data_IF_461994461171
#
_entry.id   IF_461994461171
#
_cell.length_a   1.000
_cell.length_b   1.000
_cell.length_c   1.000
_cell.angle_alpha   90.00
_cell.angle_beta   90.00
_cell.angle_gamma   90.00
#
_symmetry.space_group_name_H-M   'P 1'
#
loop_
_entity.id
_entity.type
_entity.pdbx_description
1 polymer ?
#
# COMPACT_ATOMS: atom_id res chain seq x y z
N UNK A 1 14.85 2.31 -17.09
CA UNK A 1 13.29 1.58 -16.15
C UNK A 1 14.07 1.17 -15.33
N UNK A 2 12.67 0.80 -13.93
CA UNK A 2 12.69 0.46 -12.71
C UNK A 2 11.42 -0.07 -12.46
N UNK A 3 11.67 -1.41 -12.03
CA UNK A 3 10.41 -2.22 -11.91
C UNK A 3 10.35 -2.22 -10.15
N UNK A 4 10.05 -1.45 -9.34
CA UNK A 4 10.05 -1.50 -7.73
C UNK A 4 9.02 -2.77 -7.50
N UNK A 5 9.93 -3.73 -6.09
CA UNK A 5 9.19 -3.93 -5.58
C UNK A 5 8.12 -3.73 -4.82
N UNK A 6 7.07 -4.64 -4.37
CA UNK A 6 6.07 -4.37 -3.44
C UNK A 6 5.59 -5.69 -2.06
N UNK A 7 5.49 -5.13 -0.96
CA UNK A 7 4.94 -6.51 -0.11
C UNK A 7 4.08 -7.66 -0.93
N UNK A 8 2.97 -7.35 -1.75
CA UNK A 8 2.19 -8.37 -2.22
C UNK A 8 2.99 -9.43 -3.40
N UNK A 9 3.84 -8.73 -4.24
CA UNK A 9 4.56 -9.68 -5.53
C UNK A 9 5.35 -10.19 -4.68
N UNK A 10 6.29 -9.45 -3.48
CA UNK A 10 7.18 -10.24 -2.57
C UNK A 10 6.49 -11.93 -2.07
N UNK A 11 4.99 -12.07 -1.47
CA UNK A 11 4.70 -13.13 -0.85
C UNK A 11 4.70 -13.99 -1.97
N UNK A 12 3.77 -13.40 -2.66
CA UNK A 12 3.60 -13.99 -4.30
C UNK A 12 4.75 -14.83 -4.66
N UNK A 13 6.22 -14.07 -4.96
CA UNK A 13 7.41 -14.81 -5.54
C UNK A 13 7.37 -16.10 -3.97
N UNK A 14 7.52 -15.61 -3.24
CA UNK A 14 7.64 -16.06 -1.54
C UNK A 14 7.06 -17.69 -2.24
N UNK A 15 5.75 -18.01 -2.24
CA UNK A 15 4.90 -19.35 -2.38
C UNK A 15 5.92 -20.13 -3.84
N UNK A 16 6.95 -19.63 -3.87
CA UNK A 16 7.96 -20.36 -5.33
C UNK A 16 8.43 -21.95 -4.66
N UNK A 17 8.42 -23.11 -4.73
CA UNK A 17 8.66 -24.29 -3.55
C UNK A 17 9.85 -24.63 -4.45
N UNK A 18 10.54 -24.17 -5.98
CA UNK A 18 11.75 -25.11 -6.02
C UNK A 18 13.14 -23.50 -5.53
N UNK A 19 13.81 -23.74 -5.14
CA UNK A 19 14.87 -22.92 -4.60
C UNK A 19 15.40 -22.74 -5.67
N UNK A 20 15.83 -23.56 -6.93
CA UNK A 20 16.42 -22.86 -8.04
C UNK A 20 15.70 -21.83 -9.02
N UNK A 21 13.84 -21.81 -9.31
CA UNK A 21 13.51 -20.81 -9.63
C UNK A 21 13.04 -19.85 -9.11
N UNK A 22 13.24 -20.15 -7.30
CA UNK A 22 13.16 -19.12 -6.62
C UNK A 22 14.17 -17.78 -6.66
N UNK A 23 15.32 -18.40 -6.44
CA UNK A 23 16.85 -17.11 -6.49
C UNK A 23 16.96 -16.72 -8.28
N UNK A 24 16.69 -17.67 -9.00
CA UNK A 24 16.48 -16.99 -10.16
C UNK A 24 15.85 -15.85 -10.70
N UNK A 25 13.86 -15.98 -9.76
CA UNK A 25 13.37 -14.81 -9.90
C UNK A 25 14.04 -13.56 -8.87
N UNK A 26 14.46 -14.11 -7.97
CA UNK A 26 14.85 -12.68 -6.85
C UNK A 26 15.83 -12.14 -7.69
N UNK A 27 17.31 -12.88 -8.16
CA UNK A 27 17.62 -12.38 -9.42
C UNK A 27 17.62 -10.89 -9.92
N UNK A 28 16.65 -11.78 -11.05
CA UNK A 28 15.98 -10.90 -12.06
C UNK A 28 15.07 -9.27 -11.38
N UNK A 29 14.32 -9.88 -9.80
CA UNK A 29 13.74 -8.78 -9.26
C UNK A 29 14.68 -7.59 -8.96
N UNK A 30 16.00 -8.01 -8.18
CA UNK A 30 16.74 -7.25 -7.62
C UNK A 30 17.54 -6.49 -8.91
N UNK A 31 17.72 -7.04 -10.28
CA UNK A 31 18.20 -6.53 -11.20
C UNK A 31 17.08 -5.25 -11.55
N UNK A 32 16.27 -5.68 -12.24
CA UNK A 32 15.00 -4.46 -12.57
C UNK A 32 14.53 -3.18 -11.39
N UNK A 33 14.79 -3.88 -10.34
CA UNK A 33 14.00 -3.13 -8.72
C UNK A 33 14.84 -2.06 -8.98
N UNK A 34 16.38 -2.39 -9.12
CA UNK A 34 17.84 -2.00 -8.61
C UNK A 34 17.81 -1.66 -6.82
N UNK A 35 17.33 -2.79 -6.52
CA UNK A 35 17.12 -2.72 -4.75
C UNK A 35 15.78 -1.49 -4.29
N UNK A 36 15.20 -0.93 -4.77
CA UNK A 36 14.34 -0.27 -4.48
C UNK A 36 12.61 -1.06 -4.37
N UNK A 37 11.97 -0.68 -3.59
CA UNK A 37 10.45 -1.16 -3.31
C UNK A 37 9.79 -0.12 -2.93
N UNK A 38 8.40 -0.47 -2.82
CA UNK A 38 7.20 0.27 -2.36
C UNK A 38 6.99 0.20 -0.57
N UNK A 39 6.92 1.02 0.04
CA UNK A 39 6.56 0.91 1.08
C UNK A 39 4.84 0.17 1.70
N UNK A 40 5.19 -1.01 2.51
CA UNK A 40 3.71 -1.76 2.51
C UNK A 40 2.36 -0.64 2.58
N UNK A 41 1.64 -1.45 1.96
CA UNK A 41 0.04 -0.96 1.89
C UNK A 41 -0.16 -0.04 3.38
N UNK A 42 -0.44 -0.44 4.99
CA UNK A 42 -0.82 0.08 5.65
C UNK A 42 0.22 1.59 5.73
N UNK A 43 1.68 1.42 5.90
CA UNK A 43 2.42 2.66 5.95
C UNK A 43 2.07 3.74 4.60
N UNK A 44 2.12 3.04 3.40
CA UNK A 44 1.31 4.64 2.84
C UNK A 44 0.29 4.94 2.84
N UNK A 45 -0.46 4.22 3.50
CA UNK A 45 -1.93 4.83 3.67
C UNK A 45 -1.68 6.42 4.68
N UNK A 46 -1.04 5.50 5.69
CA UNK A 46 -0.62 6.45 6.98
C UNK A 46 0.45 7.45 6.27
N UNK A 47 1.36 7.41 5.61
CA UNK A 47 2.06 8.65 5.24
C UNK A 47 1.26 9.72 3.87
N UNK A 48 0.23 8.97 3.28
CA UNK A 48 -0.88 9.61 2.62
C UNK A 48 -1.61 10.57 3.63
N UNK A 49 -2.03 9.87 4.88
CA UNK A 49 -2.87 10.61 5.85
C UNK A 49 -1.90 11.52 6.38
N UNK A 50 -0.90 11.51 6.86
CA UNK A 50 0.34 12.52 7.09
C UNK A 50 0.63 13.62 6.48
N UNK A 51 0.66 12.93 5.10
CA UNK A 51 1.25 13.85 3.74
C UNK A 51 -0.07 15.00 3.73
N UNK A 52 -1.40 14.74 3.70
CA UNK A 52 -2.32 15.30 3.89
C UNK A 52 -2.87 16.67 4.88
N UNK A 53 -2.53 16.06 5.94
CA UNK A 53 -2.44 16.77 6.98
C UNK A 53 -1.36 18.02 6.80
N UNK A 54 -0.19 17.55 6.98
CA UNK A 54 1.22 18.56 6.92
C UNK A 54 1.04 19.49 5.99
N UNK A 55 0.81 19.07 4.62
CA UNK A 55 0.49 19.80 3.09
C UNK A 55 -0.55 21.04 3.47
N UNK A 56 -1.76 21.03 4.49
CA UNK A 56 -2.82 22.10 4.60
C UNK A 56 -2.16 23.15 6.11
N UNK A 57 -1.02 22.25 6.51
CA UNK A 57 -0.69 23.27 7.69
C UNK A 57 0.61 24.31 7.27
N UNK A 58 1.49 23.46 6.47
CA UNK A 58 2.65 23.87 6.12
C UNK A 58 2.44 24.50 5.07
N UNK A 59 3.53 25.81 4.19
CA UNK A 59 3.52 26.19 3.00
C UNK A 59 4.20 24.78 1.73
N UNK A 60 3.90 24.72 0.32
CA UNK A 60 3.85 23.64 -0.12
C UNK A 60 5.05 23.84 -0.71
N UNK A 61 6.18 24.47 -0.51
CA UNK A 61 7.39 24.57 -0.73
C UNK A 61 8.51 23.62 0.32
N UNK A 62 8.20 23.56 1.28
CA UNK A 62 8.63 23.00 2.73
C UNK A 62 8.67 21.65 2.49
N UNK A 63 7.26 20.81 1.77
CA UNK A 63 7.01 19.57 1.91
C UNK A 63 7.09 18.41 0.63
N UNK A 64 7.70 17.42 0.50
CA UNK A 64 8.52 16.56 -0.46
C UNK A 64 6.76 16.50 -1.06
N UNK A 65 6.88 15.69 -2.36
CA UNK A 65 6.06 15.36 -2.95
C UNK A 65 5.32 13.73 -2.86
N UNK A 66 4.16 13.68 -2.54
CA UNK A 66 4.12 12.46 -1.90
C UNK A 66 4.87 11.11 -2.78
N UNK A 67 5.00 11.37 -3.88
CA UNK A 67 5.38 10.41 -5.19
C UNK A 67 6.51 9.98 -4.61
N UNK A 68 7.30 11.30 -3.79
CA UNK A 68 9.12 11.09 -4.09
C UNK A 68 9.39 10.34 -2.09
N UNK A 69 7.94 10.21 -1.83
CA UNK A 69 8.17 9.31 -0.19
C UNK A 69 7.86 7.73 -0.23
N UNK A 70 6.98 8.01 -1.08
CA UNK A 70 6.66 6.13 -0.71
C UNK A 70 7.79 5.44 -1.06
N UNK A 71 9.19 5.76 -1.38
CA UNK A 71 10.22 4.17 -1.68
C UNK A 71 10.95 4.19 -0.25
N UNK A 72 10.99 2.48 -0.76
CA UNK A 72 12.15 2.31 0.53
C UNK A 72 13.06 1.11 -0.43
N UNK A 73 14.27 0.27 1.00
CA UNK A 73 14.97 -0.80 0.04
C UNK A 73 14.00 -2.19 0.28
N UNK A 74 14.48 -3.12 -0.83
CA UNK A 74 14.33 -4.72 -0.68
C UNK A 74 14.02 -5.05 0.69
N UNK A 75 15.41 -4.76 1.37
CA UNK A 75 15.41 -5.55 2.85
C UNK A 75 13.91 -4.97 3.70
N UNK A 76 13.55 -3.68 3.04
CA UNK A 76 12.07 -3.19 4.07
C UNK A 76 10.71 -3.45 3.41
N UNK A 77 11.13 -4.51 2.75
CA UNK A 77 9.80 -4.52 1.46
C UNK A 77 8.77 -5.04 2.71
N UNK A 78 8.44 -5.57 4.12
CA UNK A 78 7.53 -5.99 5.06
C UNK A 78 7.44 -4.71 6.00
N UNK A 79 8.28 -3.79 6.12
CA UNK A 79 8.12 -2.51 6.98
C UNK A 79 9.69 -2.42 7.39
N UNK A 80 9.79 -1.16 8.02
CA UNK A 80 11.29 -1.00 8.84
C UNK A 80 10.95 -1.55 9.98
N UNK A 81 12.23 -2.32 10.28
CA UNK A 81 12.49 -3.12 11.27
C UNK A 81 14.28 -2.84 11.59
N UNK A 82 13.96 -2.24 13.35
CA UNK A 82 15.69 -2.52 13.48
C UNK A 82 15.56 -3.01 14.71
N UNK A 83 16.73 -3.59 15.35
CA UNK A 83 16.87 -4.36 16.96
C UNK A 83 16.81 -2.90 17.94
N UNK A 84 16.22 -3.60 19.20
CA UNK A 84 16.02 -2.36 19.87
C UNK A 84 15.96 -3.04 21.78
N UNK A 85 16.79 -2.67 22.41
CA UNK A 85 16.81 -2.57 23.33
C UNK A 85 17.04 -2.10 24.87
N UNK A 86 16.36 -1.57 25.82
CA UNK A 86 16.01 -0.82 27.25
C UNK A 86 16.89 -0.95 27.85
N UNK A 87 17.64 -2.51 27.79
CA UNK A 87 18.58 -3.02 28.23
C UNK A 87 20.01 -2.24 28.11
N UNK A 88 20.18 -1.61 26.82
CA UNK A 88 21.57 -1.36 26.09
C UNK A 88 21.54 0.32 26.41
N UNK A 89 22.77 0.93 26.87
CA UNK A 89 22.51 2.27 27.09
C UNK A 89 22.28 3.19 25.62
N UNK A 90 21.50 4.28 25.47
CA UNK A 90 20.64 4.90 24.63
C UNK A 90 21.78 5.38 23.27
N UNK A 91 22.92 5.73 23.39
CA UNK A 91 23.63 6.11 22.60
C UNK A 91 24.37 4.85 21.81
N UNK A 92 24.35 3.70 22.43
CA UNK A 92 24.98 2.31 21.82
C UNK A 92 24.07 1.73 21.51
N UNK A 93 22.41 1.93 21.70
CA UNK A 93 21.67 1.28 21.18
C UNK A 93 21.11 1.80 19.62
N UNK A 94 21.26 3.25 19.55
CA UNK A 94 21.13 4.32 18.92
C UNK A 94 21.84 3.27 17.47
N UNK A 95 23.52 4.03 18.02
CA UNK A 95 24.69 3.13 17.17
C UNK A 95 24.53 1.42 16.45
N UNK A 96 23.68 0.93 16.94
CA UNK A 96 23.62 -0.13 16.56
C UNK A 96 22.81 -0.29 15.37
N UNK A 97 21.52 0.41 15.79
CA UNK A 97 20.34 0.50 14.63
C UNK A 97 20.93 1.51 13.74
N UNK A 98 21.25 2.28 13.26
CA UNK A 98 22.56 2.89 12.37
C UNK A 98 23.05 2.00 11.74
N UNK A 99 23.60 1.16 12.54
CA UNK A 99 24.77 0.64 11.46
C UNK A 99 23.98 -0.73 10.59
N UNK A 100 22.74 -1.39 11.38
CA UNK A 100 21.62 -2.22 11.03
C UNK A 100 21.42 -1.60 9.88
N UNK A 101 20.64 -0.65 10.14
CA UNK A 101 19.94 0.66 8.97
C UNK A 101 21.12 0.19 7.47
N UNK A 102 21.91 0.97 7.96
CA UNK A 102 23.06 0.93 6.83
C UNK A 102 23.15 -0.51 6.19
N UNK A 103 23.33 -1.43 6.86
CA UNK A 103 23.86 -2.67 6.12
C UNK A 103 22.23 -3.47 6.01
N UNK A 104 21.49 -3.23 6.08
CA UNK A 104 19.82 -3.78 5.30
C UNK A 104 19.50 -2.63 4.01
N UNK A 105 20.37 -1.44 4.08
CA UNK A 105 19.69 -1.00 3.29
C UNK A 105 21.12 -0.92 2.26
N UNK A 106 21.80 -1.54 2.30
CA UNK A 106 23.07 -2.48 0.85
C UNK A 106 22.58 -4.00 0.67
N UNK A 107 21.12 -4.35 0.94
CA UNK A 107 21.09 -5.94 0.83
C UNK A 107 19.99 -5.82 -0.47
N UNK A 108 19.96 -6.80 -1.60
CA UNK A 108 18.76 -6.94 -2.30
C UNK A 108 17.94 -8.25 -1.91
N UNK A 109 17.06 -8.84 -2.80
CA UNK A 109 16.53 -9.97 -2.77
C UNK A 109 17.03 -11.10 -2.12
N UNK A 110 18.03 -11.55 -2.55
CA UNK A 110 19.15 -12.39 -3.08
C UNK A 110 19.84 -12.27 -1.93
N UNK A 111 20.16 -11.32 -1.30
CA UNK A 111 21.05 -11.32 0.08
C UNK A 111 20.38 -11.76 0.88
N UNK A 112 19.09 -11.40 1.45
CA UNK A 112 17.68 -11.59 2.13
C UNK A 112 17.74 -13.08 2.19
N UNK A 113 17.11 -13.66 1.30
CA UNK A 113 16.89 -14.90 0.67
C UNK A 113 18.05 -15.77 1.69
N UNK A 114 19.55 -15.20 1.03
CA UNK A 114 20.86 -16.14 1.53
C UNK A 114 21.26 -16.63 2.74
N UNK A 115 20.82 -15.12 3.59
CA UNK A 115 20.65 -14.70 4.96
C UNK A 115 19.98 -15.58 5.70
N UNK A 116 19.07 -15.30 5.53
CA UNK A 116 17.70 -16.30 5.96
C UNK A 116 17.44 -17.79 5.78
N UNK A 117 18.12 -17.95 4.72
CA UNK A 117 17.54 -19.23 4.19
C UNK A 117 16.21 -19.52 3.24
N UNK A 118 16.05 -20.23 2.33
CA UNK A 118 14.97 -19.98 1.16
C UNK A 118 13.75 -20.27 1.92
N UNK A 119 14.31 -21.65 2.42
CA UNK A 119 13.12 -22.54 3.29
C UNK A 119 12.62 -22.19 4.45
N UNK A 120 13.42 -20.80 4.81
CA UNK A 120 12.46 -19.91 6.16
C UNK A 120 11.91 -18.65 5.67
N UNK A 121 12.28 -18.56 4.38
CA UNK A 121 11.19 -17.24 3.60
C UNK A 121 10.59 -17.89 2.87
N UNK A 122 10.66 -18.57 2.22
CA UNK A 122 9.54 -19.48 1.27
C UNK A 122 8.19 -19.34 1.96
N UNK A 123 7.24 -19.11 2.53
CA UNK A 123 5.78 -19.41 2.84
C UNK A 123 5.58 -20.10 2.03
N UNK A 124 5.48 -21.56 2.40
CA UNK A 124 4.83 -22.59 1.57
C UNK A 124 3.05 -22.56 1.72
N UNK A 125 2.80 -20.80 2.13
CA UNK A 125 1.42 -21.29 2.17
C UNK A 125 1.37 -19.19 2.09
N UNK A 126 0.37 -18.73 1.33
CA UNK A 126 -0.13 -17.62 1.32
C UNK A 126 0.08 -16.89 3.02
N UNK A 127 0.62 -16.07 3.63
CA UNK A 127 0.48 -15.87 4.95
C UNK A 127 -1.43 -14.84 5.00
N UNK A 128 -1.60 -14.70 4.17
CA UNK A 128 -3.40 -14.32 4.13
C UNK A 128 -4.16 -15.57 3.97
N UNK A 129 -5.07 -15.86 4.77
CA UNK A 129 -6.17 -16.18 4.65
C UNK A 129 -6.82 -16.12 3.54
N UNK A 130 -7.29 -17.42 2.63
CA UNK A 130 -8.25 -16.99 1.62
C UNK A 130 -9.23 -16.57 2.21
N UNK A 131 -10.00 -15.06 1.99
CA UNK A 131 -11.25 -14.72 2.38
C UNK A 131 -12.34 -14.65 1.75
N UNK A 132 -12.00 -15.01 0.48
CA UNK A 132 -12.72 -14.80 -0.89
C UNK A 132 -14.91 -15.02 -1.08
N UNK A 133 -14.58 -16.31 0.06
CA UNK A 133 -15.68 -17.17 0.39
C UNK A 133 -16.93 -16.19 1.00
N UNK A 134 -16.11 -15.82 2.64
CA UNK A 134 -16.81 -14.85 3.20
C UNK A 134 -16.87 -13.59 2.09
N UNK A 135 -15.93 -13.19 1.67
CA UNK A 135 -16.55 -11.96 0.87
C UNK A 135 -17.50 -11.66 -0.24
N UNK A 136 -17.90 -12.99 -0.71
CA UNK A 136 -18.96 -13.43 -1.30
C UNK A 136 -19.96 -13.71 -0.92
N UNK A 137 -20.23 -13.80 0.18
CA UNK A 137 -21.33 -14.20 1.29
C UNK A 137 -21.67 -13.05 1.55
N UNK A 138 -21.08 -11.91 1.88
CA UNK A 138 -21.12 -11.04 2.59
C UNK A 138 -21.99 -10.15 1.46
N UNK A 139 -21.09 -9.76 0.32
CA UNK A 139 -21.53 -9.57 -0.97
C UNK A 139 -22.97 -9.61 -1.06
N UNK A 140 -23.12 -10.88 -1.30
CA UNK A 140 -24.73 -11.43 -2.01
C UNK A 140 -25.42 -11.25 -1.01
N UNK A 141 -25.04 -11.20 0.03
CA UNK A 141 -26.29 -10.50 1.63
C UNK A 141 -26.92 -9.28 1.23
N UNK A 142 -26.21 -8.42 0.71
CA UNK A 142 -25.93 -6.80 0.88
C UNK A 142 -26.33 -6.74 -0.73
N UNK A 143 -26.79 -7.23 -1.42
CA UNK A 143 -26.78 -6.90 -3.07
C UNK A 143 -27.68 -5.50 -3.42
N UNK A 144 -28.70 -5.29 -2.52
CA UNK A 144 -29.65 -4.26 -2.08
C UNK A 144 -29.46 -3.05 -1.60
N UNK A 145 -28.19 -3.05 -0.87
CA UNK A 145 -28.52 -2.06 0.19
C UNK A 145 -28.07 -0.32 -0.23
N UNK A 146 -27.38 -0.66 -1.36
CA UNK A 146 -26.91 0.69 -1.99
C UNK A 146 -27.37 0.77 -3.48
N UNK A 147 -27.86 1.82 -3.23
CA UNK A 147 -28.98 2.60 -4.83
C UNK A 147 -28.36 3.05 -5.96
N UNK A 148 -27.06 3.32 -5.52
CA UNK A 148 -26.00 3.79 -6.18
C UNK A 148 -24.81 3.45 -6.35
N UNK A 149 -23.77 2.90 -7.14
CA UNK A 149 -22.40 3.06 -7.07
C UNK A 149 -21.41 3.89 -5.93
N UNK A 150 -21.93 5.08 -6.28
CA UNK A 150 -21.28 6.40 -5.14
C UNK A 150 -21.33 5.89 -3.71
N UNK A 151 -22.76 5.19 -3.44
CA UNK A 151 -23.33 4.63 -2.35
C UNK A 151 -22.32 3.60 -1.75
N UNK A 152 -22.22 2.67 -2.57
CA UNK A 152 -20.97 1.53 -2.22
C UNK A 152 -19.54 1.66 -2.45
N UNK A 153 -19.27 2.63 -2.95
CA UNK A 153 -17.79 3.12 -3.23
C UNK A 153 -18.00 4.34 -1.50
N UNK A 154 -18.76 4.51 -0.97
CA UNK A 154 -18.86 5.83 0.09
C UNK A 154 -18.78 4.55 1.21
N UNK A 155 -19.45 3.81 1.28
CA UNK A 155 -19.93 2.15 2.29
C UNK A 155 -18.24 2.12 2.30
N UNK A 156 -17.52 1.21 1.24
CA UNK A 156 -16.26 0.86 1.16
C UNK A 156 -14.89 1.66 1.81
N UNK A 157 -15.20 3.05 1.53
CA UNK A 157 -14.22 4.12 2.29
C UNK A 157 -14.66 4.60 3.74
N UNK A 158 -15.52 4.26 4.23
CA UNK A 158 -15.96 3.99 5.93
C UNK A 158 -15.67 2.48 6.30
N UNK A 159 -15.67 2.05 5.67
CA UNK A 159 -15.01 0.53 5.91
C UNK A 159 -13.69 0.34 6.09
N UNK A 160 -12.76 1.46 5.24
CA UNK A 160 -11.80 1.34 5.40
C UNK A 160 -11.03 2.35 6.17
N UNK A 161 -11.68 3.50 6.40
CA UNK A 161 -11.41 4.52 7.17
C UNK A 161 -11.48 3.87 8.84
N UNK A 162 -12.43 3.23 9.07
CA UNK A 162 -12.73 2.40 10.30
C UNK A 162 -11.47 1.41 10.85
N UNK A 163 -10.96 0.87 10.28
CA UNK A 163 -9.40 0.27 10.34
C UNK A 163 -8.82 1.43 10.77
N UNK A 164 -8.23 2.49 10.10
CA UNK A 164 -7.73 3.09 10.43
C UNK A 164 -7.37 4.52 11.79
N UNK A 165 -8.66 4.18 12.22
CA UNK A 165 -9.31 5.28 13.45
C UNK A 165 -8.06 5.55 14.86
N UNK A 166 -7.06 4.18 15.20
CA UNK A 166 -6.31 4.32 16.29
C UNK A 166 -4.82 4.90 15.35
N UNK A 167 -4.73 4.48 14.29
CA UNK A 167 -3.30 4.91 13.52
C UNK A 167 -3.86 6.67 12.98
N UNK A 168 -4.89 7.55 13.09
CA UNK A 168 -5.11 8.76 13.31
C UNK A 168 -4.97 9.28 13.90
N UNK A 169 -5.53 8.26 15.74
CA UNK A 169 -5.29 8.78 16.77
C UNK A 169 -3.58 9.13 17.27
N UNK A 170 -3.16 8.51 16.52
CA UNK A 170 -1.61 8.44 17.04
C UNK A 170 -0.94 9.33 16.03
N UNK A 171 -1.36 9.43 15.20
CA UNK A 171 -1.16 10.31 13.72
C UNK A 171 -1.09 11.99 14.48
N UNK A 172 -2.61 12.45 15.18
CA UNK A 172 -2.52 13.87 15.77
C UNK A 172 -1.80 13.80 17.30
N UNK A 173 -1.44 12.45 17.80
CA UNK A 173 -0.95 12.39 18.83
C UNK A 173 0.63 13.04 18.62
N UNK A 174 1.54 12.34 17.82
CA UNK A 174 2.54 12.87 17.20
C UNK A 174 2.61 14.47 16.99
N UNK A 175 1.80 14.46 16.10
CA UNK A 175 1.82 15.96 15.54
C UNK A 175 2.00 17.44 17.14
N UNK A 176 1.13 17.14 18.26
CA UNK A 176 0.76 17.75 18.58
C UNK A 176 1.80 17.72 19.97
N UNK A 177 2.58 16.36 20.15
CA UNK A 177 4.00 16.11 20.91
C UNK A 177 4.91 16.89 20.39
N UNK A 178 4.93 16.84 19.01
CA UNK A 178 5.64 17.66 18.10
C UNK A 178 5.75 18.86 18.17
N UNK A 179 4.73 19.83 17.64
CA UNK A 179 4.83 20.94 17.75
C UNK A 179 4.64 21.74 19.37
N UNK A 180 4.43 21.42 20.46
CA UNK A 180 3.96 21.91 21.92
C UNK A 180 4.73 21.55 22.76
N UNK A 181 5.62 19.99 22.43
CA UNK A 181 6.65 19.53 23.47
C UNK A 181 6.02 19.07 24.56
N UNK A 182 4.51 18.92 24.37
CA UNK A 182 3.97 18.59 25.52
C UNK A 182 3.56 17.12 25.12
N UNK A 183 3.50 16.28 26.60
CA UNK A 183 2.83 14.84 26.21
C UNK A 183 1.44 14.60 26.90
N UNK A 184 0.50 14.06 26.08
CA UNK A 184 -0.56 13.68 26.23
C UNK A 184 -0.94 13.32 27.75
N UNK A 185 -1.67 13.13 28.60
CA UNK A 185 -2.06 12.54 29.94
C UNK A 185 -2.71 10.93 29.47
N UNK A 186 -2.89 9.98 30.46
CA UNK A 186 -3.33 9.19 29.91
C UNK A 186 -4.81 9.28 29.69
N UNK A 187 -5.64 9.33 30.52
CA UNK A 187 -6.91 9.74 29.66
C UNK A 187 -7.12 10.34 28.45
N UNK A 188 -6.13 11.39 27.91
CA UNK A 188 -6.33 12.05 26.31
C UNK A 188 -5.46 10.52 26.02
N UNK A 189 -4.55 9.93 26.24
CA UNK A 189 -4.51 9.06 25.26
C UNK A 189 -5.40 7.73 24.67
N UNK A 190 -6.59 7.45 25.72
CA UNK A 190 -7.49 6.99 25.59
C UNK A 190 -8.76 7.37 24.56
N UNK A 191 -8.43 8.86 24.58
CA UNK A 191 -10.08 9.71 23.67
C UNK A 191 -9.87 9.18 22.26
N UNK A 192 -10.21 8.59 21.78
CA UNK A 192 -10.54 8.25 19.85
C UNK A 192 -10.95 9.70 18.93
N UNK A 193 -11.87 10.33 19.62
CA UNK A 193 -12.19 11.65 18.98
C UNK A 193 -11.93 12.20 17.88
N UNK A 194 -10.29 12.51 18.05
CA UNK A 194 -9.58 12.92 16.95
C UNK A 194 -9.50 11.76 16.00
N UNK A 195 -9.35 10.87 15.81
CA UNK A 195 -9.24 9.93 15.09
C UNK A 195 -10.90 9.72 14.21
N UNK A 196 -11.83 9.66 15.42
CA UNK A 196 -13.44 9.70 14.45
C UNK A 196 -13.33 11.26 13.22
N UNK A 197 -12.78 12.00 14.16
CA UNK A 197 -12.97 13.27 12.99
C UNK A 197 -12.38 13.50 12.03
N UNK A 198 -10.85 12.74 11.88
CA UNK A 198 -10.50 12.72 10.62
C UNK A 198 -11.16 11.82 9.62
N UNK A 199 -11.77 10.68 9.75
CA UNK A 199 -12.54 9.80 9.20
C UNK A 199 -13.61 10.90 8.86
N UNK A 200 -14.22 11.45 9.19
CA UNK A 200 -15.30 11.69 9.55
C UNK A 200 -14.74 12.90 7.88
N UNK A 201 -13.50 13.70 8.13
CA UNK A 201 -13.57 14.38 7.15
C UNK A 201 -12.90 14.06 6.30
N UNK A 202 -12.27 12.76 6.42
CA UNK A 202 -12.08 12.03 4.77
C UNK A 202 -12.96 12.01 4.17
N UNK A 203 -14.25 11.02 4.78
CA UNK A 203 -15.56 10.75 4.40
C UNK A 203 -16.33 11.51 3.38
N UNK A 204 -16.54 12.95 3.99
CA UNK A 204 -16.89 13.89 3.69
C UNK A 204 -16.81 14.44 2.48
N UNK A 205 -15.07 14.75 2.73
CA UNK A 205 -14.43 15.61 1.57
C UNK A 205 -15.08 14.81 -0.35
N UNK A 206 -14.10 13.13 0.39
CA UNK A 206 -14.88 12.38 -0.84
C UNK A 206 -15.97 12.46 -1.33
N UNK A 207 -17.16 12.40 -0.37
CA UNK A 207 -18.22 12.59 -0.55
C UNK A 207 -19.04 13.55 -1.12
N UNK A 208 -18.24 14.73 -1.02
CA UNK A 208 -18.49 16.10 -1.27
C UNK A 208 -17.50 16.57 -2.88
N UNK A 209 -16.69 15.58 -3.20
CA UNK A 209 -15.74 15.78 -4.31
C UNK A 209 -14.46 17.34 -3.72
N UNK A 210 -14.23 16.84 -2.68
CA UNK A 210 -13.01 18.06 -2.01
C UNK A 210 -12.06 17.70 -2.59
N UNK A 211 -11.84 16.31 -2.23
CA UNK A 211 -10.19 15.81 -2.48
C UNK A 211 -10.39 14.90 -3.83
N UNK A 212 -9.21 14.57 -4.66
CA UNK A 212 -9.14 13.68 -5.31
C UNK A 212 -8.12 12.32 -5.08
N UNK A 213 -6.67 12.79 -5.13
CA UNK A 213 -5.84 12.05 -5.36
C UNK A 213 -4.93 12.37 -4.10
N UNK A 214 -5.53 13.24 -2.87
CA UNK A 214 -4.98 12.87 -1.79
C UNK A 214 -4.55 11.74 -1.01
N UNK A 215 -5.42 10.86 -0.98
CA UNK A 215 -5.99 9.52 -0.64
C UNK A 215 -5.95 8.58 -1.87
N UNK A 216 -4.67 7.91 -2.12
CA UNK A 216 -4.68 7.37 -3.73
C UNK A 216 -4.82 5.77 -3.28
N UNK A 217 -5.09 5.28 -2.02
CA UNK A 217 -4.42 3.60 -1.59
C UNK A 217 -5.99 3.26 -1.33
N UNK A 218 -6.35 4.87 -0.12
CA UNK A 218 -8.13 4.84 -0.30
C UNK A 218 -9.28 4.68 -1.59
N UNK A 219 -8.86 5.45 -1.90
CA UNK A 219 -9.58 5.59 -3.52
C UNK A 219 -9.47 4.46 -4.17
N UNK A 220 -8.54 4.04 -4.78
CA UNK A 220 -8.29 2.61 -4.99
C UNK A 220 -8.68 1.53 -4.79
N UNK A 221 -8.47 1.11 -3.55
CA UNK A 221 -8.89 -0.05 -2.30
C UNK A 221 -10.94 0.13 -2.57
N UNK A 222 -11.20 1.08 -1.69
CA UNK A 222 -12.33 1.65 -2.08
C UNK A 222 -13.46 1.78 -3.52
N UNK A 223 -12.71 2.00 -4.36
CA UNK A 223 -12.88 2.20 -5.85
C UNK A 223 -13.46 0.02 -6.44
N UNK A 224 -11.82 -0.46 -6.18
CA UNK A 224 -11.87 -2.13 -6.61
C UNK A 224 -13.14 -2.63 -6.08
N UNK A 225 -13.04 -2.57 -4.67
CA UNK A 225 -14.25 -3.38 -3.81
C UNK A 225 -15.59 -3.04 -4.38
N UNK A 226 -15.65 -1.99 -4.57
CA UNK A 226 -16.98 -0.96 -4.77
C UNK A 226 -17.49 -1.58 -6.14
N UNK A 227 -16.57 -1.90 -6.71
CA UNK A 227 -16.62 -2.68 -8.40
C UNK A 227 -17.15 -4.09 -8.52
N UNK A 228 -16.07 -4.33 -7.80
CA UNK A 228 -16.53 -6.00 -7.57
C UNK A 228 -17.87 -6.50 -7.02
N UNK A 229 -18.46 -5.86 -6.00
CA UNK A 229 -20.07 -5.51 -5.23
C UNK A 229 -20.73 -5.34 -5.90
N UNK A 230 -20.54 -3.94 -7.10
CA UNK A 230 -21.45 -3.52 -7.60
C UNK A 230 -21.78 -4.35 -8.98
N UNK A 231 -20.80 -5.04 -9.56
CA UNK A 231 -20.99 -6.04 -10.46
C UNK A 231 -21.93 -7.52 -9.46
N UNK A 232 -22.95 -7.75 -9.98
CA UNK A 232 -23.82 -8.73 -9.11
C UNK A 232 -23.66 -10.29 -10.00
N UNK A 233 -22.77 -10.13 -10.74
CA UNK A 233 -22.13 -11.26 -11.50
C UNK A 233 -20.65 -12.09 -11.33
N UNK A 234 -19.82 -11.13 -10.62
CA UNK A 234 -18.59 -10.91 -10.51
C UNK A 234 -18.39 -11.46 -8.97
N UNK A 235 -17.37 -12.74 -8.76
CA UNK A 235 -17.19 -12.85 -7.42
C UNK A 235 -15.47 -12.95 -7.41
N UNK A 236 -15.35 -12.48 -5.43
CA UNK A 236 -14.33 -12.32 -5.32
C UNK A 236 -13.79 -13.72 -5.73
N UNK A 237 -12.53 -13.77 -6.20
CA UNK A 237 -11.14 -14.88 -5.99
C UNK A 237 -10.34 -14.86 -4.93
N UNK A 238 -9.68 -15.78 -5.06
CA UNK A 238 -8.60 -16.43 -3.78
C UNK A 238 -7.46 -14.79 -3.78
N UNK A 239 -6.90 -14.27 -5.48
CA UNK A 239 -5.68 -13.30 -5.10
C UNK A 239 -6.52 -12.52 -5.74
N UNK A 240 -7.12 -11.94 -5.59
CA UNK A 240 -8.08 -10.45 -6.01
C UNK A 240 -7.39 -9.25 -4.77
N UNK A 241 -7.30 -9.80 -3.79
CA UNK A 241 -7.13 -8.73 -2.89
C UNK A 241 -5.38 -8.18 -3.03
N UNK A 242 -4.59 -9.26 -3.54
CA UNK A 242 -3.56 -9.31 -3.71
C UNK A 242 -3.41 -8.46 -5.20
N UNK A 243 -3.81 -8.81 -6.01
CA UNK A 243 -3.84 -7.62 -7.13
C UNK A 243 -4.52 -6.55 -7.11
N UNK A 244 -5.61 -6.32 -5.96
CA UNK A 244 -6.18 -5.21 -5.82
C UNK A 244 -5.17 -4.58 -5.08
N UNK A 245 -3.90 -4.68 -4.09
CA UNK A 245 -3.11 -4.26 -3.64
C UNK A 245 -1.84 -3.66 -4.21
N UNK A 246 -1.82 -4.63 -5.38
CA UNK A 246 -0.43 -4.42 -6.30
C UNK A 246 -0.91 -3.20 -6.98
N UNK A 247 -2.53 -2.71 -7.85
CA UNK A 247 -2.69 -1.86 -8.08
C UNK A 247 -2.65 -0.93 -7.68
N UNK A 248 -3.85 -0.88 -6.28
CA UNK A 248 -2.73 0.56 -5.33
C UNK A 248 -1.93 0.85 -5.18
N UNK A 249 -0.99 -0.08 -5.06
CA UNK A 249 0.84 0.69 -5.38
C UNK A 249 1.52 1.02 -6.24
N UNK A 250 0.88 0.44 -7.87
CA UNK A 250 1.20 1.03 -8.72
C UNK A 250 0.59 2.28 -9.46
N UNK A 251 -0.89 2.39 -9.46
CA UNK A 251 -1.23 3.66 -10.22
C UNK A 251 -0.68 4.88 -9.77
N UNK A 252 -0.63 5.11 -8.48
CA UNK A 252 -0.21 6.51 -7.96
C UNK A 252 0.93 6.96 -7.94
N UNK A 253 1.93 5.83 -8.37
CA UNK A 253 3.56 6.04 -7.77
C UNK A 253 4.27 5.59 -9.31
N UNK A 254 3.79 4.85 -9.89
CA UNK A 254 4.43 4.07 -11.27
C UNK A 254 4.04 4.96 -12.41
N UNK A 255 4.72 4.73 -13.37
CA UNK A 255 4.24 5.34 -15.10
C UNK A 255 3.54 4.29 -15.86
N UNK A 256 3.67 2.84 -15.49
CA UNK A 256 4.06 1.62 -16.19
C UNK A 256 3.69 0.17 -15.21
N UNK A 257 1.72 0.26 -15.31
CA UNK A 257 1.93 -1.51 -14.48
C UNK A 257 1.34 -2.56 -15.39
N UNK A 258 1.64 -3.52 -15.58
CA UNK A 258 1.65 -4.90 -15.98
C UNK A 258 0.57 -5.25 -15.14
N UNK A 259 0.03 -6.39 -15.82
CA UNK A 259 -1.24 -6.84 -14.63
C UNK A 259 -1.84 -7.78 -15.91
N UNK A 260 -2.72 -8.91 -15.19
CA UNK A 260 -3.55 -9.54 -16.25
C UNK A 260 -4.87 -8.65 -16.89
N UNK A 261 -5.43 -9.35 -17.53
CA UNK A 261 -6.45 -8.80 -18.87
C UNK A 261 -7.96 -8.72 -17.44
N UNK A 262 -7.90 -9.47 -16.45
CA UNK A 262 -8.81 -9.19 -15.86
C UNK A 262 -9.23 -7.97 -15.01
N UNK A 263 -7.98 -7.78 -13.97
CA UNK A 263 -7.41 -6.29 -13.14
C UNK A 263 -7.36 -5.22 -14.21
N UNK A 264 -7.00 -5.35 -15.34
CA UNK A 264 -6.96 -4.19 -16.37
C UNK A 264 -8.09 -4.11 -16.96
N UNK A 265 -9.06 -4.94 -17.54
CA UNK A 265 -10.13 -3.88 -17.77
C UNK A 265 -11.14 -3.62 -16.35
N UNK A 266 -10.76 -4.14 -15.23
CA UNK A 266 -11.41 -3.80 -13.88
C UNK A 266 -10.91 -2.14 -13.29
N UNK A 267 -9.97 -1.68 -13.82
CA UNK A 267 -9.24 -0.34 -13.60
C UNK A 267 -9.90 0.56 -14.52
N UNK A 268 -9.94 0.12 -15.68
CA UNK A 268 -11.01 0.96 -16.85
C UNK A 268 -12.51 0.99 -16.67
N UNK A 269 -13.02 0.91 -15.36
CA UNK A 269 -14.62 0.50 -15.47
C UNK A 269 -14.49 2.00 -15.38
N UNK A 270 -16.24 2.18 -16.59
CA UNK A 270 -16.30 3.30 -16.38
C UNK A 270 -16.86 4.33 -14.98
N UNK A 271 -16.87 3.55 -13.74
CA UNK A 271 -17.33 4.31 -12.72
C UNK A 271 -16.04 4.61 -11.45
N UNK A 272 -15.06 4.04 -12.15
CA UNK A 272 -13.88 3.94 -11.42
C UNK A 272 -12.96 4.97 -12.07
N UNK A 273 -13.19 5.09 -13.53
CA UNK A 273 -12.39 6.15 -14.46
C UNK A 273 -10.97 6.52 -13.88
N UNK A 274 -10.17 5.44 -13.24
CA UNK A 274 -8.70 5.40 -13.14
C UNK A 274 -7.86 6.50 -14.22
N UNK A 275 -8.42 5.52 -15.37
CA UNK A 275 -6.89 5.58 -16.03
C UNK A 275 -7.39 7.33 -16.63
N UNK A 276 -8.42 7.97 -16.09
CA UNK A 276 -8.17 9.36 -16.28
C UNK A 276 -7.64 10.09 -14.64
N UNK A 277 -7.81 9.50 -14.20
CA UNK A 277 -7.44 10.03 -12.52
C UNK A 277 -5.87 10.00 -12.30
N UNK A 278 -5.28 8.59 -12.60
CA UNK A 278 -4.00 8.49 -12.44
C UNK A 278 -3.21 8.64 -14.19
N UNK A 279 -1.56 8.98 -14.13
CA UNK A 279 -1.07 9.00 -15.62
C UNK A 279 -0.36 7.34 -15.40
N UNK A 280 -0.63 6.61 -14.47
CA UNK A 280 0.11 5.14 -14.66
C UNK A 280 -1.03 4.24 -15.95
N UNK A 281 -0.14 3.84 -17.36
CA UNK A 281 -0.76 3.15 -18.18
C UNK A 281 -0.82 1.50 -17.52
N UNK A 282 -1.78 1.26 -17.07
CA UNK A 282 -1.98 -0.23 -17.40
C UNK A 282 -2.30 -1.04 -18.30
N UNK A 283 -1.29 -1.97 -18.62
CA UNK A 283 -1.55 -2.87 -19.92
C UNK A 283 -1.54 -4.26 -19.38
N UNK A 284 -1.94 -5.41 -20.07
CA UNK A 284 -1.69 -6.60 -20.02
C UNK A 284 -1.28 -7.81 -21.35
N UNK A 285 -1.18 -6.76 -22.11
CA UNK A 285 -0.54 -7.54 -23.22
C UNK A 285 1.14 -7.52 -23.45
N UNK A 286 1.55 -8.62 -23.25
CA UNK A 286 3.11 -8.77 -23.19
C UNK A 286 4.21 -8.28 -24.59
N UNK A 287 2.87 -8.21 -25.36
CA UNK A 287 3.40 -7.37 -26.85
C UNK A 287 3.20 -5.52 -26.43
N UNK A 288 2.39 -5.58 -25.92
CA UNK A 288 2.36 -3.95 -25.48
C UNK A 288 2.95 -3.29 -24.59
N UNK A 289 2.74 -4.22 -23.58
CA UNK A 289 4.22 -4.04 -22.50
C UNK A 289 5.86 -4.20 -22.99
N UNK A 290 5.98 -4.78 -23.69
CA UNK A 290 7.95 -4.47 -24.90
C UNK A 290 7.74 -3.29 -25.50
N UNK A 291 6.43 -2.55 -26.32
CA UNK A 291 6.06 -1.57 -26.91
C UNK A 291 6.77 -0.20 -25.86
N UNK A 292 6.01 -0.42 -24.73
CA UNK A 292 6.04 1.29 -23.75
C UNK A 292 7.54 0.59 -23.01
N UNK A 293 7.80 -0.54 -22.74
CA UNK A 293 9.09 -0.56 -22.26
C UNK A 293 10.32 0.40 -23.31
N UNK A 294 9.97 -0.26 -24.44
CA UNK A 294 11.28 0.26 -25.55
C UNK A 294 10.77 1.95 -25.98
N UNK A 295 9.93 2.40 -25.87
CA UNK A 295 10.03 3.85 -25.58
C UNK A 295 9.92 4.66 -24.96
N UNK A 296 10.20 3.97 -23.71
CA UNK A 296 10.55 4.48 -22.56
C UNK A 296 12.08 4.81 -21.87
N UNK A 297 12.60 3.88 -22.92
CA UNK A 297 13.86 4.49 -22.82
C UNK A 297 14.95 5.52 -23.61
N UNK A 298 15.12 6.61 -22.90
CA UNK A 298 15.80 7.51 -23.27
C UNK A 298 17.07 7.11 -24.74
#
# INVERSE_FOLDING_TARGET
MICPLNADIYFEVMKQDDEQTLMATAGLIDDLSLGVCLLPMPQRFELEAFHFVESTRQESAALHQLWELVWTKTAYVLGFITPDSDAMPKDLNMAIQKSFADYMWSLGLIDVLTVMGPANVAARQSPFEDISDALNSGKFANLEVHASFKEMFLSEVQGILDVYRDAFCDLFRYIYERDTGNKLSDAERQDTRSGQMFINLIYNALRLNKITNQFPSLRIGAGLHAAVRWDRSRKYKPNDLFDFRHAIAALPYCDLFFTERSLCHLLRDRNLKFEYQFTCQAVYKPSEALKLVDQGNP
#
